data_IF_068520087101
#
_entry.id   IF_068520087101
#
_cell.length_a   1.000
_cell.length_b   1.000
_cell.length_c   1.000
_cell.angle_alpha   90.00
_cell.angle_beta   90.00
_cell.angle_gamma   90.00
#
_symmetry.space_group_name_H-M   'P 1'
#
loop_
_entity.id
_entity.type
_entity.pdbx_description
1 polymer ?
#
# COMPACT_ATOMS: atom_id res chain seq x y z
N UNK A 1 4.84 -19.12 -36.28
CA UNK A 1 3.60 -18.04 -36.55
C UNK A 1 2.61 -18.34 -35.16
N UNK A 2 2.99 -17.33 -34.36
CA UNK A 2 2.05 -16.85 -33.29
C UNK A 2 0.68 -16.69 -33.83
N UNK A 3 -0.35 -17.68 -33.05
CA UNK A 3 -1.81 -17.62 -33.43
C UNK A 3 -2.54 -16.44 -32.05
N UNK A 4 -3.08 -15.49 -33.19
CA UNK A 4 -3.55 -14.54 -32.13
C UNK A 4 -4.51 -14.99 -31.12
N UNK A 5 -5.27 -16.59 -30.76
CA UNK A 5 -5.91 -17.10 -29.97
C UNK A 5 -5.05 -17.45 -28.79
N UNK A 6 -3.97 -17.55 -28.96
CA UNK A 6 -3.16 -18.67 -27.74
C UNK A 6 -2.12 -17.64 -27.18
N UNK A 7 -2.15 -16.41 -27.19
CA UNK A 7 -1.64 -15.17 -26.50
C UNK A 7 -1.48 -15.44 -24.59
N UNK A 8 -0.40 -15.48 -24.16
CA UNK A 8 -0.87 -15.32 -22.52
C UNK A 8 -1.37 -14.38 -22.28
N UNK A 9 -1.88 -14.29 -21.31
CA UNK A 9 -2.34 -12.48 -20.48
C UNK A 9 -1.79 -12.17 -19.93
N UNK A 10 -0.99 -10.82 -20.37
CA UNK A 10 0.20 -9.96 -19.60
C UNK A 10 -0.50 -9.59 -18.68
N UNK A 11 -1.75 -8.43 -18.80
CA UNK A 11 -2.40 -7.70 -17.52
C UNK A 11 -2.51 -8.27 -16.39
N UNK A 12 -2.31 -7.40 -15.09
CA UNK A 12 -3.02 -8.50 -13.99
C UNK A 12 -4.72 -8.22 -13.90
N UNK A 13 -5.36 -8.64 -12.51
CA UNK A 13 -7.15 -8.53 -12.47
C UNK A 13 -7.04 -7.05 -11.70
N UNK A 14 -7.74 -6.46 -12.47
CA UNK A 14 -8.68 -5.48 -12.20
C UNK A 14 -9.11 -4.91 -10.77
N UNK A 15 -9.12 -4.04 -9.94
CA UNK A 15 -9.78 -3.87 -9.00
C UNK A 15 -11.15 -4.04 -9.23
N UNK A 16 -11.73 -4.45 -8.14
CA UNK A 16 -13.10 -5.18 -7.87
C UNK A 16 -14.24 -3.40 -7.90
N UNK A 17 -15.22 -3.72 -8.88
CA UNK A 17 -16.36 -2.03 -8.55
C UNK A 17 -17.07 -2.37 -8.03
N UNK A 18 -16.73 -1.73 -6.76
CA UNK A 18 -17.81 -1.74 -5.45
C UNK A 18 -19.25 -1.22 -5.96
N UNK A 19 -20.08 -1.57 -5.13
CA UNK A 19 -21.56 -1.00 -5.02
C UNK A 19 -22.06 -1.63 -6.32
N UNK A 20 -21.80 -2.60 -6.85
CA UNK A 20 -22.63 -4.20 -8.02
C UNK A 20 -23.41 -4.74 -7.33
N UNK A 21 -24.63 -4.47 -6.42
CA UNK A 21 -25.65 -5.70 -6.11
C UNK A 21 -24.45 -6.64 -5.31
N UNK A 22 -25.49 -7.25 -4.41
CA UNK A 22 -25.04 -8.07 -3.01
C UNK A 22 -24.28 -9.21 -4.06
N UNK A 23 -24.46 -9.76 -5.14
CA UNK A 23 -23.78 -11.06 -5.90
C UNK A 23 -22.22 -11.00 -6.14
N UNK A 24 -21.99 -9.59 -6.24
CA UNK A 24 -20.55 -9.36 -6.51
C UNK A 24 -19.67 -9.26 -5.21
N UNK A 25 -20.24 -9.64 -3.84
CA UNK A 25 -19.60 -9.32 -2.74
C UNK A 25 -19.09 -7.90 -2.25
N UNK A 26 -19.31 -7.37 -3.13
CA UNK A 26 -18.66 -5.83 -2.62
C UNK A 26 -20.14 -4.74 -2.69
N UNK A 27 -21.37 -5.29 -2.70
CA UNK A 27 -22.80 -4.54 -2.82
C UNK A 27 -23.35 -3.49 -1.92
N UNK A 28 -24.15 -4.40 -0.97
CA UNK A 28 -25.20 -2.80 -0.51
C UNK A 28 -24.27 -1.82 0.27
N UNK A 29 -22.89 -2.50 1.20
CA UNK A 29 -21.93 -1.99 1.82
C UNK A 29 -20.79 -1.48 1.37
N UNK A 30 -20.73 -1.53 0.40
CA UNK A 30 -19.23 -1.23 -0.88
C UNK A 30 -18.22 -1.90 -0.01
N UNK A 31 -17.91 -2.72 1.11
CA UNK A 31 -17.14 -3.39 1.81
C UNK A 31 -16.59 -2.30 2.91
N UNK A 32 -17.33 -1.09 3.34
CA UNK A 32 -17.03 0.27 4.43
C UNK A 32 -17.70 -0.45 5.83
N UNK A 33 -18.66 -1.92 5.60
CA UNK A 33 -19.29 -1.58 7.21
C UNK A 33 -20.73 -1.71 7.10
N UNK A 34 -20.96 -1.12 8.64
CA UNK A 34 -21.94 -1.00 8.59
C UNK A 34 -22.42 0.65 8.88
N UNK A 35 -23.47 1.19 8.19
CA UNK A 35 -23.38 2.65 7.98
C UNK A 35 -23.30 3.48 9.06
N UNK A 36 -23.82 3.02 10.14
CA UNK A 36 -23.80 3.72 11.52
C UNK A 36 -22.86 4.64 12.13
N UNK A 37 -21.66 3.54 11.69
CA UNK A 37 -19.82 3.65 12.27
C UNK A 37 -19.30 5.07 11.62
N UNK A 38 -18.66 5.59 12.17
CA UNK A 38 -17.76 7.09 11.43
C UNK A 38 -16.95 6.53 10.29
N UNK A 39 -16.27 4.83 10.12
CA UNK A 39 -15.74 4.42 9.37
C UNK A 39 -16.23 4.44 8.21
N UNK A 40 -17.13 4.01 8.28
CA UNK A 40 -18.08 3.77 6.95
C UNK A 40 -18.41 5.60 6.54
N UNK A 41 -18.54 6.77 6.87
CA UNK A 41 -18.77 7.61 6.21
C UNK A 41 -17.83 8.53 6.81
N UNK A 42 -16.51 8.57 7.04
CA UNK A 42 -15.78 9.12 7.40
C UNK A 42 -14.38 9.45 6.74
N UNK A 43 -13.49 9.61 6.53
CA UNK A 43 -11.90 9.38 6.71
C UNK A 43 -11.09 10.10 7.86
N UNK A 44 -11.13 8.58 8.64
CA UNK A 44 -10.19 8.85 9.58
C UNK A 44 -8.90 8.46 9.65
N UNK A 45 -7.96 9.43 10.21
CA UNK A 45 -6.75 9.03 10.10
C UNK A 45 -5.92 7.57 10.68
N UNK A 46 -5.34 6.81 9.99
CA UNK A 46 -4.93 5.38 10.01
C UNK A 46 -4.37 5.24 11.27
N UNK A 47 -3.48 6.41 12.23
CA UNK A 47 -2.69 6.59 12.89
C UNK A 47 -3.41 7.46 14.47
N UNK A 48 -4.55 7.39 13.71
CA UNK A 48 -6.10 8.13 15.58
C UNK A 48 -5.57 7.06 16.11
N UNK A 49 -5.56 7.07 17.65
CA UNK A 49 -5.75 6.57 18.61
C UNK A 49 -7.15 6.88 19.28
N UNK A 50 -7.95 7.48 18.69
CA UNK A 50 -9.64 7.98 19.65
C UNK A 50 -9.55 8.85 20.78
N UNK A 51 -8.38 9.85 20.63
CA UNK A 51 -8.15 11.25 21.35
C UNK A 51 -6.64 10.72 22.55
N UNK A 52 -6.12 9.78 22.72
CA UNK A 52 -4.64 9.16 22.57
C UNK A 52 -3.51 9.95 21.75
N UNK A 53 -2.82 10.44 22.61
CA UNK A 53 -1.24 10.62 21.97
C UNK A 53 -0.41 9.45 21.02
N UNK A 54 -0.40 9.71 19.95
CA UNK A 54 -0.09 9.22 19.16
C UNK A 54 1.15 8.31 19.51
N UNK A 55 1.34 6.89 19.11
CA UNK A 55 3.02 6.32 19.36
C UNK A 55 3.69 6.88 19.26
N UNK A 56 4.00 7.79 17.96
CA UNK A 56 5.13 7.94 17.58
C UNK A 56 5.69 9.80 18.62
N UNK A 57 4.69 10.28 19.18
CA UNK A 57 5.24 11.29 20.24
C UNK A 57 5.19 10.60 21.75
N UNK A 58 5.29 9.42 21.96
CA UNK A 58 5.14 8.64 22.99
C UNK A 58 6.69 8.37 23.05
N UNK A 59 7.22 7.97 22.30
CA UNK A 59 8.57 7.77 22.26
C UNK A 59 9.43 9.42 22.06
N UNK A 60 10.97 9.02 22.62
CA UNK A 60 11.67 10.27 22.13
C UNK A 60 12.37 10.23 20.72
N UNK A 61 12.77 11.41 20.05
CA UNK A 61 13.24 10.86 18.43
C UNK A 61 14.58 10.77 19.00
N UNK A 62 15.31 9.77 17.54
CA UNK A 62 16.48 9.89 17.25
C UNK A 62 17.32 10.71 17.68
N UNK A 63 17.99 10.84 18.58
CA UNK A 63 19.20 11.83 17.96
C UNK A 63 19.91 11.70 16.68
N UNK A 64 20.15 12.68 16.30
CA UNK A 64 21.21 13.17 15.45
C UNK A 64 19.87 12.64 13.74
N UNK A 65 18.81 12.37 13.53
CA UNK A 65 17.54 12.52 12.62
C UNK A 65 17.90 13.36 11.77
N UNK A 66 18.17 12.87 10.47
CA UNK A 66 18.48 14.06 9.75
C UNK A 66 20.02 14.46 9.52
N UNK A 67 20.63 14.58 10.82
CA UNK A 67 21.93 14.91 10.47
C UNK A 67 22.93 14.50 9.66
N UNK A 68 23.03 12.96 9.62
CA UNK A 68 23.56 12.09 8.77
C UNK A 68 23.26 11.91 7.65
N UNK A 69 23.25 12.54 7.08
CA UNK A 69 22.52 11.46 5.69
C UNK A 69 23.85 10.32 4.99
N UNK A 70 23.66 9.75 4.36
CA UNK A 70 24.15 8.78 3.70
C UNK A 70 25.15 9.69 2.46
N UNK A 71 26.59 9.47 2.41
CA UNK A 71 26.67 10.34 1.09
C UNK A 71 26.74 9.31 0.15
N UNK A 72 26.37 8.27 -0.53
CA UNK A 72 25.96 7.48 -1.39
C UNK A 72 24.99 8.28 -2.31
N UNK A 73 24.87 8.60 -3.85
CA UNK A 73 24.46 9.23 -4.53
C UNK A 73 23.26 8.30 -4.72
N UNK A 74 21.88 8.92 -5.05
CA UNK A 74 21.06 7.84 -5.32
C UNK A 74 20.97 7.20 -6.52
N UNK A 75 21.46 7.30 -7.65
CA UNK A 75 22.16 6.72 -8.42
C UNK A 75 23.07 5.20 -8.05
N UNK A 76 23.92 5.39 -6.78
CA UNK A 76 24.54 4.01 -6.46
C UNK A 76 23.61 2.84 -5.64
N UNK A 77 22.46 3.99 -4.52
CA UNK A 77 21.64 2.56 -3.85
C UNK A 77 20.76 2.67 -4.65
N UNK A 78 20.24 2.61 -5.98
CA UNK A 78 19.31 2.04 -6.92
C UNK A 78 19.82 0.54 -7.38
N UNK A 79 21.44 1.12 -8.12
CA UNK A 79 22.10 -0.04 -8.44
C UNK A 79 22.33 -1.04 -7.47
N UNK A 80 22.74 -1.11 -6.26
CA UNK A 80 22.84 -1.75 -4.84
C UNK A 80 21.28 -2.26 -4.90
N UNK A 81 20.65 -1.98 -4.69
CA UNK A 81 18.86 -2.49 -4.41
C UNK A 81 18.33 -3.44 -5.85
N UNK A 82 18.92 -3.09 -6.94
CA UNK A 82 18.63 -4.21 -8.03
C UNK A 82 19.53 -5.25 -8.41
N UNK A 83 20.94 -4.79 -7.75
CA UNK A 83 21.93 -5.92 -7.74
C UNK A 83 22.07 -7.09 -6.60
N UNK A 84 21.07 -6.07 -5.22
CA UNK A 84 20.66 -7.52 -4.37
C UNK A 84 19.93 -8.30 -4.78
N UNK A 85 18.56 -7.70 -5.58
CA UNK A 85 16.79 -8.50 -5.82
C UNK A 85 17.26 -9.73 -6.81
N UNK A 86 18.47 -9.22 -7.66
CA UNK A 86 18.62 -9.88 -8.70
C UNK A 86 19.75 -11.31 -8.26
N UNK A 87 20.39 -11.12 -7.10
CA UNK A 87 20.54 -12.43 -6.33
C UNK A 87 19.77 -12.97 -6.00
N UNK A 88 19.35 -12.80 -5.61
CA UNK A 88 17.60 -13.44 -4.72
C UNK A 88 17.00 -14.82 -5.72
N UNK A 89 17.29 -14.31 -6.88
CA UNK A 89 16.57 -14.58 -8.15
C UNK A 89 17.34 -15.56 -8.92
N UNK A 90 18.39 -15.58 -8.38
CA UNK A 90 19.22 -16.92 -9.46
C UNK A 90 19.51 -18.17 -8.17
#
# INVERSE_FOLDING_TARGET
MFSLNNLPKIKDKSKKRLGRGTGSGAGAKSGRGTTRHQAAREKIALWFEGGQNRVIKKFPLLRGKARNKSVKSDKLKKQEFYEKHNRENQ
#
